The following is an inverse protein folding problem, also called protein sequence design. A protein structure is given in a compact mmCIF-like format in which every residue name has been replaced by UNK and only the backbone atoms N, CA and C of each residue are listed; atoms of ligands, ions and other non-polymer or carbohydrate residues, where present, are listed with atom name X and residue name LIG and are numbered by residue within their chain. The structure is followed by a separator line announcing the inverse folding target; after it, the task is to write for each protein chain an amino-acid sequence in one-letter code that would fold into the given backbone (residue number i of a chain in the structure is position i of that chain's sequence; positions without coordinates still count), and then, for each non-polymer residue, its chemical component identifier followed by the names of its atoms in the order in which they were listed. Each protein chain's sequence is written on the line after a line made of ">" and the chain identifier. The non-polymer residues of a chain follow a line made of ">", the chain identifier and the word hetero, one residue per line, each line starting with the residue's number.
data_IF_334305874623
#
_entry.id   IF_334305874623
#
_cell.length_a   1.000
_cell.length_b   1.000
_cell.length_c   1.000
_cell.angle_alpha   90.00
_cell.angle_beta   90.00
_cell.angle_gamma   90.00
#
_symmetry.space_group_name_H-M   'P 1'
#
loop_
_entity.id
_entity.type
_entity.pdbx_description
1 polymer ?
#
# COMPACT_ATOMS: atom_id res chain seq x y z
N UNK A 1 13.03 -29.30 16.22
CA UNK A 1 14.01 -28.48 15.14
C UNK A 1 12.90 -28.11 14.65
N UNK A 2 11.87 -28.98 14.03
CA UNK A 2 10.80 -28.59 12.87
C UNK A 2 9.83 -27.16 13.36
N UNK A 3 9.71 -27.21 14.42
CA UNK A 3 8.53 -25.81 15.00
C UNK A 3 9.69 -24.70 14.63
N UNK A 4 10.72 -24.63 14.97
CA UNK A 4 11.44 -23.50 14.93
C UNK A 4 11.69 -23.02 13.06
N UNK A 5 11.97 -23.97 12.51
CA UNK A 5 12.30 -24.02 11.12
C UNK A 5 10.85 -23.99 10.27
N UNK A 6 10.13 -24.41 10.75
CA UNK A 6 9.02 -23.47 10.12
C UNK A 6 8.34 -22.24 10.89
N UNK A 7 8.80 -21.86 11.97
CA UNK A 7 8.78 -20.40 12.15
C UNK A 7 9.74 -19.16 11.72
N UNK A 8 10.44 -19.81 11.17
CA UNK A 8 11.73 -19.34 10.42
C UNK A 8 11.40 -18.98 9.05
N UNK A 9 10.85 -19.86 8.26
CA UNK A 9 10.59 -20.25 7.42
C UNK A 9 8.62 -19.27 7.24
N UNK A 10 8.22 -19.11 7.80
CA UNK A 10 6.76 -18.40 7.94
C UNK A 10 7.15 -16.76 7.38
N UNK A 11 8.25 -16.43 8.84
CA UNK A 11 8.87 -15.17 9.04
C UNK A 11 9.36 -14.26 7.83
N UNK A 12 10.03 -15.23 6.49
CA UNK A 12 10.72 -15.63 5.77
C UNK A 12 10.47 -15.38 4.68
N UNK A 13 8.80 -15.83 4.31
CA UNK A 13 7.74 -15.49 3.57
C UNK A 13 7.03 -14.42 3.39
N UNK A 14 6.95 -13.93 4.63
CA UNK A 14 6.23 -12.26 5.66
C UNK A 14 6.91 -11.35 5.31
N UNK A 15 8.34 -11.61 5.19
CA UNK A 15 9.67 -10.29 4.87
C UNK A 15 9.45 -10.20 3.80
N UNK A 16 9.52 -11.25 2.69
CA UNK A 16 9.58 -11.30 1.49
C UNK A 16 8.37 -10.58 0.63
N UNK A 17 7.06 -10.71 1.38
CA UNK A 17 5.68 -10.07 0.64
C UNK A 17 5.23 -8.94 1.02
N UNK A 18 5.57 -8.35 2.33
CA UNK A 18 5.70 -7.40 2.93
C UNK A 18 6.94 -6.27 2.38
N UNK A 19 7.88 -6.71 1.74
CA UNK A 19 9.33 -6.12 0.70
C UNK A 19 8.34 -5.59 -0.69
N UNK A 20 8.15 -6.62 -1.34
CA UNK A 20 7.44 -6.79 -2.71
C UNK A 20 6.55 -5.95 -2.66
N UNK A 21 5.11 -5.83 -1.65
CA UNK A 21 4.44 -4.78 -1.57
C UNK A 21 4.50 -3.43 -1.63
N UNK A 22 5.27 -3.49 -0.57
CA UNK A 22 5.81 -2.00 -0.19
C UNK A 22 7.05 -1.19 -1.74
N UNK A 23 7.36 -2.14 -2.39
CA UNK A 23 8.13 -1.72 -4.00
C UNK A 23 6.54 -1.35 -4.74
N UNK A 24 5.65 -2.37 -4.61
CA UNK A 24 4.02 -2.40 -5.41
C UNK A 24 3.85 -0.79 -5.32
N UNK A 25 3.42 -0.42 -4.10
CA UNK A 25 2.47 0.53 -3.57
C UNK A 25 3.51 2.04 -3.97
N UNK A 26 4.69 1.54 -4.06
CA UNK A 26 6.20 3.29 -4.41
C UNK A 26 5.73 3.48 -5.74
N UNK A 27 6.05 1.96 -6.46
CA UNK A 27 5.52 2.09 -8.17
C UNK A 27 4.19 2.60 -8.53
N UNK A 28 3.52 2.07 -8.07
CA UNK A 28 1.93 2.70 -8.58
C UNK A 28 1.79 3.84 -7.79
N UNK A 29 2.19 4.41 -7.06
CA UNK A 29 2.63 6.35 -6.73
C UNK A 29 3.43 6.57 -7.55
N UNK A 30 4.42 6.66 -8.07
CA UNK A 30 5.40 6.81 -8.90
C UNK A 30 4.48 7.03 -10.15
N UNK A 31 4.36 5.84 -10.80
CA UNK A 31 3.17 6.39 -11.89
C UNK A 31 1.92 6.98 -11.73
N UNK A 32 1.52 7.35 -10.97
CA UNK A 32 0.49 7.86 -10.39
C UNK A 32 0.48 9.35 -10.40
N UNK A 33 1.86 9.90 -10.25
CA UNK A 33 2.40 11.30 -9.96
C UNK A 33 3.21 11.40 -11.48
N UNK A 34 3.16 10.63 -12.19
CA UNK A 34 4.28 11.28 -13.67
C UNK A 34 3.12 11.82 -14.55
N UNK A 35 4.14 13.28 -14.62
CA UNK A 35 3.03 14.14 -15.68
C UNK A 35 2.56 13.53 -16.96
N UNK A 36 3.47 12.49 -17.45
CA UNK A 36 2.61 11.61 -18.56
C UNK A 36 1.70 10.56 -18.17
N UNK A 37 1.62 10.09 -17.14
CA UNK A 37 0.47 9.33 -17.30
C UNK A 37 -0.85 8.94 -17.80
N UNK A 38 -1.63 8.45 -18.20
CA UNK A 38 -2.59 8.31 -18.37
C UNK A 38 -3.36 7.66 -17.70
N UNK A 39 -4.21 8.49 -16.61
CA UNK A 39 -5.41 7.96 -15.44
C UNK A 39 -7.02 8.92 -15.63
N UNK A 40 -7.68 7.98 -15.85
CA UNK A 40 -9.27 8.22 -15.63
C UNK A 40 -9.74 7.73 -14.08
N UNK A 41 -10.47 8.71 -13.80
CA UNK A 41 -11.40 7.94 -12.30
C UNK A 41 -13.15 7.95 -12.52
N UNK A 42 -13.54 7.39 -12.22
CA UNK A 42 -15.26 6.84 -11.75
C UNK A 42 -15.66 7.15 -10.90
N UNK A 43 -16.96 6.83 -10.55
CA UNK A 43 -17.48 6.52 -9.23
C UNK A 43 -16.71 5.26 -8.89
N UNK A 44 -16.72 5.02 -7.54
CA UNK A 44 -16.24 3.82 -6.85
C UNK A 44 -18.28 2.98 -6.81
N UNK A 45 -17.90 2.09 -7.29
CA UNK A 45 -19.61 0.96 -7.24
C UNK A 45 -20.34 0.89 -6.45
N UNK A 46 -19.66 0.53 -4.92
CA UNK A 46 -20.24 0.69 -3.68
C UNK A 46 -19.90 1.79 -2.65
N UNK A 47 -19.15 2.85 -3.29
CA UNK A 47 -19.16 4.04 -2.37
C UNK A 47 -19.28 5.17 -2.88
N UNK A 48 -20.10 5.64 -3.06
CA UNK A 48 -20.59 6.80 -3.82
C UNK A 48 -20.08 8.21 -3.48
N UNK A 49 -19.13 8.32 -2.19
CA UNK A 49 -18.50 9.53 -2.53
C UNK A 49 -16.79 9.16 -2.58
N UNK A 50 -16.20 7.92 -3.25
CA UNK A 50 -15.10 7.50 -3.33
C UNK A 50 -14.86 7.41 -4.92
N UNK A 51 -13.54 7.85 -5.38
CA UNK A 51 -13.96 7.84 -6.83
C UNK A 51 -12.07 6.78 -7.22
N UNK A 52 -12.54 6.20 -8.08
CA UNK A 52 -11.52 4.90 -8.60
C UNK A 52 -10.54 5.03 -9.67
N UNK A 53 -9.61 5.09 -9.66
CA UNK A 53 -8.50 5.21 -10.62
C UNK A 53 -8.85 4.01 -11.93
N UNK A 54 -8.61 4.34 -13.16
CA UNK A 54 -8.34 3.46 -14.04
C UNK A 54 -7.06 4.11 -14.99
N UNK A 55 -6.35 2.88 -14.84
CA UNK A 55 -5.47 3.31 -15.78
C UNK A 55 -5.14 2.96 -16.99
N UNK A 56 -4.34 3.60 -17.87
CA UNK A 56 -4.50 2.51 -19.21
C UNK A 56 -3.71 1.58 -19.01
N UNK A 57 -3.02 0.96 -20.86
CA UNK A 57 -1.88 -0.04 -20.74
C UNK A 57 -0.46 -0.23 -20.23
N UNK A 58 -0.40 1.56 -20.20
CA UNK A 58 1.16 1.75 -19.57
C UNK A 58 1.26 1.89 -18.10
N UNK A 59 -0.16 1.94 -17.82
CA UNK A 59 -0.17 2.21 -16.16
C UNK A 59 -0.65 0.38 -15.41
N UNK A 60 -1.11 -0.44 -16.24
CA UNK A 60 -1.83 -1.29 -15.53
C UNK A 60 -1.20 -2.23 -15.10
N UNK A 61 0.40 -2.63 -15.15
CA UNK A 61 0.99 -3.36 -14.51
C UNK A 61 1.58 -3.10 -13.10
N UNK A 62 1.44 -1.31 -13.03
CA UNK A 62 1.48 -1.14 -11.41
C UNK A 62 0.40 -1.57 -10.57
N UNK A 63 -0.77 -1.45 -11.22
CA UNK A 63 -2.82 -1.46 -10.76
C UNK A 63 -2.30 -3.16 -10.73
N UNK A 64 -1.93 -3.91 -11.18
CA UNK A 64 -2.30 -5.22 -11.15
C UNK A 64 -1.13 -6.44 -10.50
N UNK A 65 -0.42 -5.49 -10.21
CA UNK A 65 1.14 -5.30 -9.00
C UNK A 65 1.09 -4.91 -7.92
N UNK A 66 -0.11 -4.16 -7.79
CA UNK A 66 -0.12 -3.60 -6.36
C UNK A 66 -1.46 -4.58 -5.95
N UNK A 67 -2.11 -4.83 -6.95
CA UNK A 67 -3.11 -5.79 -6.05
C UNK A 67 -3.15 -6.98 -6.23
N UNK A 68 -1.93 -8.01 -7.09
CA UNK A 68 -1.86 -8.93 -6.32
C UNK A 68 -0.87 -9.19 -5.06
N UNK A 69 -0.14 -8.27 -4.51
CA UNK A 69 1.05 -8.27 -3.64
C UNK A 69 0.07 -7.44 -2.36
N UNK A 70 -1.50 -6.64 -2.80
CA UNK A 70 -2.26 -6.80 -0.80
C UNK A 70 -2.94 -8.10 -1.02
N UNK A 71 -2.71 -8.72 -2.00
CA UNK A 71 -3.54 -10.36 -2.08
C UNK A 71 -2.64 -10.94 -0.91
N UNK A 72 -1.75 -11.08 -1.58
CA UNK A 72 -0.38 -11.98 -1.16
C UNK A 72 -0.32 -11.52 0.81
N UNK A 73 0.24 -10.09 0.74
CA UNK A 73 -0.02 -9.62 2.12
C UNK A 73 -1.55 -10.08 2.89
N UNK A 74 -2.31 -10.32 2.59
CA UNK A 74 -3.44 -10.66 3.34
C UNK A 74 -3.55 -12.11 3.30
N UNK A 75 -2.92 -12.91 2.55
CA UNK A 75 -2.86 -14.53 2.84
C UNK A 75 -1.64 -14.73 4.05
N UNK A 76 -0.29 -14.33 3.94
CA UNK A 76 0.68 -14.24 4.58
C UNK A 76 0.56 -13.66 5.94
N UNK A 77 -0.21 -12.60 6.39
CA UNK A 77 -0.55 -11.83 7.29
C UNK A 77 -1.12 -12.78 8.86
N UNK A 78 -0.32 -13.17 10.05
CA UNK A 78 -0.85 -13.49 11.37
C UNK A 78 -1.38 -12.59 11.74
N UNK A 79 -1.43 -11.16 11.82
CA UNK A 79 -2.64 -10.57 12.48
C UNK A 79 -3.11 -9.52 11.63
N UNK A 80 -4.70 -8.80 11.75
CA UNK A 80 -5.46 -8.39 11.20
C UNK A 80 -5.19 -7.42 11.38
N UNK A 81 -4.08 -6.58 12.03
CA UNK A 81 -3.68 -5.01 11.69
C UNK A 81 -3.07 -4.71 10.89
N UNK A 82 -1.99 -5.87 10.40
CA UNK A 82 -1.18 -5.95 9.57
C UNK A 82 -1.58 -5.76 7.85
N UNK A 83 -2.87 -6.49 7.85
CA UNK A 83 -3.90 -6.68 6.79
C UNK A 83 -4.32 -5.44 6.32
N UNK A 84 -5.04 -5.16 7.67
CA UNK A 84 -5.73 -3.69 7.73
C UNK A 84 -5.07 -2.28 7.51
N UNK A 85 -3.92 -2.21 7.88
CA UNK A 85 -2.85 -1.06 7.64
C UNK A 85 -2.56 -1.60 6.08
N UNK A 86 -2.01 -2.44 5.63
CA UNK A 86 -2.11 -2.58 3.94
C UNK A 86 -3.15 -1.82 3.43
N UNK A 87 -4.15 -2.61 3.62
CA UNK A 87 -5.38 -1.87 3.24
C UNK A 87 -5.66 -0.69 2.88
N UNK A 88 -5.70 0.14 4.23
CA UNK A 88 -5.55 1.50 4.14
C UNK A 88 -4.73 2.49 3.64
N UNK A 89 -3.57 1.75 3.18
CA UNK A 89 -2.33 2.36 2.51
C UNK A 89 -2.59 2.22 0.73
N UNK A 90 -3.29 1.14 0.45
CA UNK A 90 -3.83 0.89 -1.44
C UNK A 90 -4.98 1.65 -1.11
N UNK A 91 -5.67 1.47 -0.58
CA UNK A 91 -7.26 2.98 -0.14
C UNK A 91 -6.45 4.25 -0.13
N UNK A 92 -5.73 4.78 0.03
CA UNK A 92 -5.42 6.14 0.64
C UNK A 92 -4.03 6.24 -1.19
N UNK A 93 -3.36 5.54 -1.45
CA UNK A 93 -2.78 5.34 -2.69
C UNK A 93 -3.55 5.51 -4.28
N UNK A 94 -5.01 4.69 -4.34
CA UNK A 94 -6.06 4.95 -5.40
C UNK A 94 -6.43 6.37 -5.00
N UNK A 95 -7.15 6.56 -3.98
CA UNK A 95 -7.51 8.05 -3.71
C UNK A 95 -6.33 9.04 -4.29
N UNK A 96 -4.47 9.28 -4.13
CA UNK A 96 -3.84 9.86 -4.79
C UNK A 96 -3.95 9.45 -6.23
N UNK A 97 -4.10 8.45 -6.65
CA UNK A 97 -4.49 8.30 -8.46
C UNK A 97 -5.76 9.32 -8.91
N UNK A 98 -6.65 8.26 -8.33
CA UNK A 98 -8.08 9.53 -8.50
C UNK A 98 -7.81 11.15 -8.87
N UNK A 99 -7.02 11.01 -7.80
CA UNK A 99 -7.29 13.08 -7.35
C UNK A 99 -7.09 13.48 -8.52
N UNK A 100 -5.34 12.44 -9.15
CA UNK A 100 -4.34 12.97 -10.39
C UNK A 100 -5.40 12.97 -11.18
N UNK A 101 -6.48 12.35 -11.63
CA UNK A 101 -6.84 11.56 -12.87
C UNK A 101 -7.96 13.01 -12.77
N UNK A 102 -8.55 13.53 -12.17
CA UNK A 102 -9.81 14.53 -11.89
C UNK A 102 -9.29 16.09 -11.90
N UNK A 103 -7.75 16.86 -11.91
CA UNK A 103 -7.08 17.47 -11.26
C UNK A 103 -6.26 18.23 -12.32
N UNK A 104 -6.52 18.68 -13.10
CA UNK A 104 -5.52 19.22 -14.20
C UNK A 104 -4.23 20.12 -13.41
N UNK A 105 -3.16 19.46 -13.58
CA UNK A 105 -1.68 19.86 -12.87
C UNK A 105 -1.96 19.78 -11.55
N UNK A 106 -0.33 19.35 -10.87
CA UNK A 106 -0.22 18.14 -10.18
C UNK A 106 -0.76 18.60 -8.69
N UNK A 107 -1.62 19.40 -8.75
CA UNK A 107 -2.58 19.75 -7.23
C UNK A 107 -2.77 18.49 -6.48
N UNK A 108 -2.48 17.45 -6.29
CA UNK A 108 -3.36 16.24 -5.38
C UNK A 108 -2.55 17.12 -3.95
N UNK A 109 -4.10 17.05 -3.36
CA UNK A 109 -3.93 17.23 -1.52
C UNK A 109 -3.17 16.86 -1.17
N UNK A 110 -2.48 17.90 -0.03
CA UNK A 110 -0.99 17.20 0.40
C UNK A 110 -1.80 16.32 1.30
N UNK A 111 -3.37 16.51 2.21
CA UNK A 111 -4.14 15.52 3.63
C UNK A 111 -4.11 14.51 2.56
N UNK A 112 -3.98 13.98 1.44
CA UNK A 112 -3.95 12.38 0.75
C UNK A 112 -2.94 11.98 0.70
N UNK A 113 -1.72 12.70 1.08
CA UNK A 113 -0.39 12.27 1.23
C UNK A 113 0.12 12.23 2.34
N UNK A 114 -0.55 13.10 3.77
CA UNK A 114 -0.30 12.90 5.10
C UNK A 114 -1.08 11.02 5.70
N UNK A 115 -2.84 11.16 4.78
CA UNK A 115 -3.02 9.96 5.20
C UNK A 115 -2.27 8.93 4.32
N UNK A 116 -1.57 8.94 3.59
CA UNK A 116 -0.62 7.50 2.88
C UNK A 116 0.36 7.07 3.78
N UNK A 117 0.94 8.34 4.04
CA UNK A 117 1.98 8.15 5.03
C UNK A 117 1.97 7.85 6.48
N UNK A 118 0.96 8.26 7.15
CA UNK A 118 -0.42 7.48 8.14
C UNK A 118 0.17 5.89 8.05
N UNK A 119 -0.58 5.55 6.87
CA UNK A 119 -0.98 4.00 6.45
C UNK A 119 0.52 3.18 6.86
N UNK A 120 1.25 3.89 5.30
CA UNK A 120 2.61 3.28 5.54
C UNK A 120 3.11 3.41 7.21
N UNK A 121 3.57 3.88 7.83
CA UNK A 121 3.76 4.07 9.20
C UNK A 121 3.24 3.09 9.39
N UNK A 122 1.58 2.93 10.06
CA UNK A 122 1.28 1.86 10.46
C UNK A 122 1.03 0.08 10.05
N UNK A 123 1.49 0.41 8.49
CA UNK A 123 1.57 -0.89 8.03
C UNK A 123 3.26 -1.30 8.64
N UNK A 124 4.16 -0.77 8.41
CA UNK A 124 5.92 -0.91 8.69
C UNK A 124 5.77 -1.22 10.52
N UNK A 125 4.81 -0.51 11.27
CA UNK A 125 5.17 -0.50 12.67
C UNK A 125 4.07 -2.13 13.08
N UNK A 126 3.24 -2.57 12.28
CA UNK A 126 2.33 -3.64 12.22
C UNK A 126 3.39 -4.70 11.89
N UNK A 127 3.93 -4.60 10.68
CA UNK A 127 4.49 -5.57 9.87
C UNK A 127 5.77 -6.14 10.74
N UNK A 128 6.79 -4.86 11.03
CA UNK A 128 7.80 -5.38 12.35
C UNK A 128 7.84 -5.90 13.35
N UNK A 129 6.08 -5.62 13.85
CA UNK A 129 5.59 -6.14 15.38
C UNK A 129 5.70 -7.82 15.08
N UNK A 130 4.65 -7.96 13.80
CA UNK A 130 4.55 -9.41 12.96
C UNK A 130 5.83 -10.40 13.18
N UNK A 131 6.84 -9.70 12.59
CA UNK A 131 8.28 -10.27 12.16
C UNK A 131 8.85 -10.40 13.54
N UNK A 132 8.64 -10.15 14.87
CA UNK A 132 9.38 -10.21 15.69
C UNK A 132 10.80 -9.24 15.89
N UNK A 133 10.38 -8.29 15.09
CA UNK A 133 11.56 -6.98 14.94
C UNK A 133 11.73 -5.83 16.03
N UNK A 134 12.24 -5.23 16.43
CA UNK A 134 12.14 -4.38 17.24
C UNK A 134 11.69 -2.87 16.84
N UNK A 135 10.44 -2.34 17.44
CA UNK A 135 10.17 -0.58 16.70
C UNK A 135 11.13 0.21 17.08
N UNK A 136 11.81 0.98 15.85
CA UNK A 136 12.39 1.79 15.53
C UNK A 136 12.07 2.75 15.62
N UNK A 137 10.85 2.99 15.48
CA UNK A 137 10.19 4.30 15.46
C UNK A 137 9.06 4.68 16.54
N UNK A 138 9.17 3.97 17.93
CA UNK A 138 8.59 4.47 19.18
C UNK A 138 9.19 5.38 19.72
N UNK A 139 10.89 5.60 19.61
CA UNK A 139 11.67 6.70 19.95
C UNK A 139 11.69 8.11 19.90
N UNK A 140 10.60 8.97 20.37
CA UNK A 140 10.47 10.00 20.21
C UNK A 140 9.03 10.79 21.07
N UNK A 141 9.24 10.75 22.60
CA UNK A 141 8.54 11.06 23.41
C UNK A 141 9.19 10.59 24.65
N UNK A 142 10.46 12.02 24.65
CA UNK A 142 11.18 12.36 26.08
C UNK A 142 10.63 13.75 25.79
#
# INVERSE_FOLDING_TARGET
>A
MWRRDHARQWRDIRLSTYNEFVFAYRQYIAFALDADAIISASPHPYKPDEMMPYFDEAGRPYREKLEATIMAVRLVSARRETADAAKELVDSARRIAAARATRTGQNVPTEFFDRMWQAQHKFMVSARQELGLSNIWQDTEE
#
